data_IF_714079346514
#
_entry.id   IF_714079346514
#
_cell.length_a   1.000
_cell.length_b   1.000
_cell.length_c   1.000
_cell.angle_alpha   90.00
_cell.angle_beta   90.00
_cell.angle_gamma   90.00
#
_symmetry.space_group_name_H-M   'P 1'
#
loop_
_entity.id
_entity.type
_entity.pdbx_description
1 polymer ?
#
# COMPACT_ATOMS: atom_id res chain seq x y z
N UNK A 1 0.08 26.55 11.65
CA UNK A 1 -0.66 25.68 11.07
C UNK A 1 -1.11 24.66 11.70
N UNK A 2 -2.67 24.45 12.23
CA UNK A 2 -3.48 23.36 13.07
C UNK A 2 -3.14 21.98 12.74
N UNK A 3 -2.50 20.90 13.76
CA UNK A 3 -2.26 19.29 13.68
C UNK A 3 -3.71 18.84 13.30
N UNK A 4 -5.17 19.54 13.66
CA UNK A 4 -6.66 19.00 13.04
C UNK A 4 -6.10 19.39 11.29
N UNK A 5 -5.68 20.24 10.80
CA UNK A 5 -5.92 20.27 9.62
C UNK A 5 -5.00 18.93 8.67
N UNK A 6 -4.20 18.47 9.37
CA UNK A 6 -3.30 17.62 9.10
C UNK A 6 -4.24 16.25 9.13
N UNK A 7 -4.94 15.91 10.09
CA UNK A 7 -5.63 14.60 10.38
C UNK A 7 -6.66 14.70 9.14
N UNK A 8 -7.03 15.37 8.85
CA UNK A 8 -8.85 15.43 7.89
C UNK A 8 -8.03 15.41 6.76
N UNK A 9 -7.25 16.47 6.35
CA UNK A 9 -6.28 15.78 5.00
C UNK A 9 -5.92 14.18 4.90
N UNK A 10 -5.37 13.37 6.04
CA UNK A 10 -4.90 12.18 6.19
C UNK A 10 -5.94 11.48 6.03
N UNK A 11 -6.86 11.74 6.88
CA UNK A 11 -8.20 10.66 6.10
C UNK A 11 -9.21 10.75 4.90
N UNK A 12 -8.79 12.43 4.30
CA UNK A 12 -9.15 12.02 3.00
C UNK A 12 -8.34 11.01 2.05
N UNK A 13 -7.07 11.52 2.11
CA UNK A 13 -6.05 10.85 1.26
C UNK A 13 -6.25 8.93 1.89
N UNK A 14 -6.54 9.05 2.86
CA UNK A 14 -6.72 7.16 3.30
C UNK A 14 -8.07 6.85 2.42
N UNK A 15 -9.35 7.65 2.41
CA UNK A 15 -11.05 7.11 1.60
C UNK A 15 -10.08 7.09 0.25
N UNK A 16 -9.58 7.96 -0.16
CA UNK A 16 -9.22 7.70 -2.12
C UNK A 16 -8.41 6.53 -2.41
N UNK A 17 -7.59 6.18 -1.15
CA UNK A 17 -6.95 5.89 -1.66
C UNK A 17 -7.89 3.92 -1.69
N UNK A 18 -8.32 4.10 -0.33
CA UNK A 18 -9.23 2.53 -0.49
C UNK A 18 -10.47 2.63 -1.50
N UNK A 19 -10.95 3.76 -1.81
CA UNK A 19 -11.40 4.03 -3.02
C UNK A 19 -10.63 3.45 -4.46
N UNK A 20 -10.12 3.97 -4.36
CA UNK A 20 -9.27 3.59 -5.85
C UNK A 20 -8.43 2.24 -5.68
N UNK A 21 -8.00 1.18 -4.71
CA UNK A 21 -8.24 -0.18 -4.47
C UNK A 21 -9.34 -1.06 -5.51
N UNK A 22 -10.63 -0.48 -4.67
CA UNK A 22 -11.90 -1.33 -4.80
C UNK A 22 -12.15 -0.93 -6.53
N UNK A 23 -11.72 -0.01 -6.65
CA UNK A 23 -12.22 0.34 -8.36
C UNK A 23 -10.78 -0.68 -9.00
N UNK A 24 -10.11 -0.81 -9.07
CA UNK A 24 -8.99 -1.43 -9.70
C UNK A 24 -8.99 -3.01 -9.66
N UNK A 25 -9.62 -3.27 -8.12
CA UNK A 25 -9.91 -5.13 -8.03
C UNK A 25 -11.00 -5.10 -9.09
N UNK A 26 -12.07 -4.00 -9.18
CA UNK A 26 -13.38 -4.41 -9.87
C UNK A 26 -13.13 -4.82 -11.20
N UNK A 27 -12.35 -4.32 -12.22
CA UNK A 27 -12.68 -4.59 -13.60
C UNK A 27 -10.96 -4.04 -14.24
N UNK A 28 -11.26 -4.88 -15.66
CA UNK A 28 -9.84 -4.77 -16.16
C UNK A 28 -9.92 -3.03 -17.25
N UNK A 29 -11.14 -2.65 -17.32
CA UNK A 29 -11.31 -1.73 -18.49
C UNK A 29 -11.04 -0.24 -17.10
N UNK A 30 -11.39 -0.43 -15.97
CA UNK A 30 -11.36 0.62 -14.93
C UNK A 30 -9.83 0.65 -14.62
N UNK A 31 -9.08 -0.35 -14.62
CA UNK A 31 -7.31 -0.36 -14.14
C UNK A 31 -7.01 0.38 -15.40
N UNK A 32 -6.99 0.35 -17.10
CA UNK A 32 -6.50 0.80 -17.77
C UNK A 32 -7.30 2.41 -17.80
N UNK A 33 -8.77 2.48 -17.44
CA UNK A 33 -8.30 4.19 -17.46
C UNK A 33 -8.10 4.66 -15.80
N UNK A 34 -7.58 4.23 -15.09
CA UNK A 34 -7.05 4.79 -14.11
C UNK A 34 -5.74 4.88 -13.85
N UNK A 35 -4.82 4.23 -14.74
CA UNK A 35 -3.52 3.77 -15.36
C UNK A 35 -2.98 5.46 -16.33
N UNK A 36 -4.44 5.76 -16.54
CA UNK A 36 -4.15 6.44 -18.19
C UNK A 36 -4.91 7.75 -17.43
N UNK A 37 -5.37 7.63 -16.25
CA UNK A 37 -5.72 8.98 -16.04
C UNK A 37 -5.32 9.97 -15.11
N UNK A 38 -5.28 11.25 -15.77
CA UNK A 38 -4.74 13.14 -14.72
C UNK A 38 -3.35 12.51 -15.71
N UNK A 39 -2.88 11.91 -16.94
CA UNK A 39 -1.46 10.88 -17.61
C UNK A 39 -0.83 10.44 -16.75
N UNK A 40 -1.57 9.74 -15.85
CA UNK A 40 -1.12 8.61 -15.12
C UNK A 40 -0.32 9.12 -13.31
N UNK A 41 -1.32 10.47 -13.23
CA UNK A 41 -0.71 11.05 -12.20
C UNK A 41 -1.20 10.39 -11.19
N UNK A 42 -2.28 9.44 -10.90
CA UNK A 42 -2.86 9.22 -10.19
C UNK A 42 -1.75 7.84 -9.42
N UNK A 43 -1.84 7.25 -10.65
CA UNK A 43 -0.48 5.82 -10.52
C UNK A 43 1.13 6.83 -9.30
N UNK A 44 1.19 7.92 -9.95
CA UNK A 44 2.39 8.53 -9.20
C UNK A 44 2.32 9.13 -8.04
N UNK A 45 0.85 9.60 -7.44
CA UNK A 45 0.20 9.72 -6.59
C UNK A 45 0.35 8.28 -5.67
N UNK A 46 0.00 7.37 -6.03
CA UNK A 46 0.09 5.85 -5.54
C UNK A 46 1.35 5.28 -5.27
N UNK A 47 2.24 5.26 -6.30
CA UNK A 47 3.77 5.28 -5.97
C UNK A 47 4.22 6.14 -5.01
N UNK A 48 3.81 7.61 -4.82
CA UNK A 48 4.78 8.38 -3.73
C UNK A 48 3.95 8.21 -2.28
N UNK A 49 3.35 7.38 -2.09
CA UNK A 49 2.23 7.15 -0.52
C UNK A 49 2.97 5.36 -0.25
N UNK A 50 3.01 4.99 -1.10
CA UNK A 50 3.92 3.47 -1.00
C UNK A 50 5.39 3.68 -1.04
N UNK A 51 6.05 4.66 -1.26
CA UNK A 51 7.43 4.76 -1.00
C UNK A 51 7.87 6.06 0.07
N UNK A 52 7.06 6.59 0.72
CA UNK A 52 6.81 7.69 1.58
C UNK A 52 6.13 6.79 2.99
N UNK A 53 6.41 6.05 4.38
CA UNK A 53 5.54 5.96 5.18
C UNK A 53 5.50 7.41 6.10
N UNK A 54 4.53 7.69 5.79
CA UNK A 54 3.76 8.92 6.75
C UNK A 54 2.89 8.16 7.84
N UNK A 55 2.48 9.24 8.82
CA UNK A 55 1.72 8.30 9.97
C UNK A 55 0.41 8.21 10.02
N UNK A 56 0.64 6.46 9.45
CA UNK A 56 -0.81 5.90 9.32
C UNK A 56 -0.44 4.67 7.77
N UNK A 57 -0.01 3.58 8.77
CA UNK A 57 0.65 2.27 7.89
C UNK A 57 -0.46 1.99 6.75
N UNK A 58 -1.82 2.54 7.29
CA UNK A 58 -2.74 1.95 6.41
C UNK A 58 -2.94 2.34 5.29
N UNK A 59 -2.92 3.69 4.69
CA UNK A 59 -2.81 4.11 3.69
C UNK A 59 -1.74 3.75 2.67
N UNK A 60 -0.18 3.44 3.38
CA UNK A 60 0.73 2.49 2.40
C UNK A 60 0.28 1.22 2.18
N UNK A 61 -0.30 0.50 2.90
CA UNK A 61 -0.66 -0.75 2.89
C UNK A 61 -1.73 -0.89 1.92
N UNK A 62 -3.32 0.25 2.31
CA UNK A 62 -4.07 0.25 0.66
C UNK A 62 -3.47 0.60 -0.53
N UNK A 63 -2.85 1.81 -0.94
CA UNK A 63 -1.16 1.84 -1.83
C UNK A 63 -1.11 0.59 -2.76
N UNK A 64 -0.24 -0.50 -1.64
CA UNK A 64 0.72 -1.71 -1.98
C UNK A 64 -0.74 -2.49 -2.20
N UNK A 65 -1.62 -2.47 -1.95
CA UNK A 65 -2.85 -3.43 -2.86
C UNK A 65 -3.40 -2.65 -3.84
N UNK A 66 -3.67 -2.09 -4.03
CA UNK A 66 -4.10 -1.25 -5.57
C UNK A 66 -2.87 -1.43 -6.27
N UNK A 67 -1.52 -1.68 -6.23
CA UNK A 67 -0.50 -2.20 -7.54
C UNK A 67 -0.93 -3.61 -7.30
N UNK A 68 -0.94 -4.56 -6.34
CA UNK A 68 -0.95 -5.76 -6.91
C UNK A 68 -1.97 -6.24 -7.82
N UNK A 69 -3.17 -5.23 -7.74
CA UNK A 69 -3.85 -5.32 -9.01
C UNK A 69 -3.98 -4.83 -10.33
N UNK A 70 -2.90 -3.64 -10.15
CA UNK A 70 -2.46 -3.14 -11.45
C UNK A 70 -0.94 -4.05 -12.33
N UNK A 71 -0.48 -4.62 -10.86
CA UNK A 71 0.65 -5.57 -11.78
C UNK A 71 0.48 -6.98 -12.35
N UNK A 72 -1.05 -7.28 -11.87
CA UNK A 72 -1.36 -8.67 -12.29
C UNK A 72 -2.28 -8.39 -13.31
N UNK A 73 -2.55 -6.95 -13.72
CA UNK A 73 -3.29 -6.75 -15.60
C UNK A 73 -1.90 -6.67 -16.54
N UNK A 74 -1.59 -7.43 -17.43
CA UNK A 74 -1.19 -7.73 -18.29
C UNK A 74 -1.34 -6.81 -19.10
N UNK A 75 -2.54 -5.81 -19.24
CA UNK A 75 -3.09 -4.60 -20.19
C UNK A 75 -2.33 -3.48 -19.32
N UNK A 76 -2.31 -3.22 -18.47
CA UNK A 76 -2.12 -2.21 -17.68
C UNK A 76 -0.11 -2.46 -16.97
N UNK A 77 -0.05 -3.21 -16.68
CA UNK A 77 1.57 -3.16 -16.00
C UNK A 77 2.65 -2.67 -16.62
N UNK A 78 2.60 -3.23 -17.82
CA UNK A 78 3.83 -2.61 -18.71
C UNK A 78 3.93 -1.27 -18.72
N UNK A 79 2.67 0.05 -18.95
CA UNK A 79 2.37 1.21 -18.48
C UNK A 79 2.69 2.08 -17.34
N UNK A 80 2.00 0.95 -16.07
CA UNK A 80 2.47 1.65 -14.65
C UNK A 80 4.26 1.35 -14.79
N UNK A 81 5.29 -0.03 -15.05
CA UNK A 81 6.47 -0.30 -14.88
C UNK A 81 6.78 0.84 -16.08
N UNK A 82 6.66 1.27 -17.06
CA UNK A 82 7.22 2.31 -17.71
C UNK A 82 7.43 3.75 -17.10
N UNK A 83 6.74 4.05 -16.49
CA UNK A 83 6.59 5.53 -15.01
C UNK A 83 7.85 5.73 -14.40
N UNK A 84 8.66 6.97 -14.53
CA UNK A 84 10.25 7.13 -14.05
C UNK A 84 10.14 6.59 -12.93
N UNK A 85 9.63 7.03 -11.99
CA UNK A 85 9.48 6.87 -10.60
C UNK A 85 9.15 5.35 -9.59
N UNK A 86 8.55 4.56 -10.79
CA UNK A 86 7.93 2.87 -10.30
C UNK A 86 8.91 2.34 -9.50
N UNK A 87 9.94 1.89 -10.35
CA UNK A 87 11.10 1.12 -9.72
C UNK A 87 11.57 1.36 -8.08
N UNK A 88 12.22 2.84 -8.58
CA UNK A 88 12.89 3.64 -7.77
C UNK A 88 12.03 4.04 -6.05
N UNK A 89 10.65 3.82 -6.45
CA UNK A 89 9.79 4.22 -5.18
C UNK A 89 8.98 2.25 -4.33
N UNK A 90 9.15 1.36 -5.70
CA UNK A 90 9.13 0.35 -4.87
C UNK A 90 10.26 -0.31 -4.29
N UNK A 91 11.38 0.02 -4.42
CA UNK A 91 12.75 -0.42 -4.01
C UNK A 91 12.83 0.75 -2.51
N UNK A 92 12.56 1.51 -2.61
CA UNK A 92 12.59 2.43 -1.09
C UNK A 92 11.43 1.37 -0.65
N UNK A 93 10.25 1.05 -0.88
CA UNK A 93 8.88 0.20 0.10
C UNK A 93 9.59 -0.81 0.55
N UNK A 94 10.86 -1.51 -0.72
CA UNK A 94 10.88 -2.67 0.15
C UNK A 94 11.80 -2.39 1.50
N UNK A 95 13.13 -1.48 0.94
CA UNK A 95 13.78 -1.26 1.92
C UNK A 95 13.38 -0.55 3.35
N UNK A 96 11.70 0.08 3.52
CA UNK A 96 11.33 0.49 4.46
C UNK A 96 11.02 -0.92 5.08
N UNK A 97 10.38 -1.45 4.41
CA UNK A 97 9.88 -2.94 5.83
C UNK A 97 10.74 -3.98 5.87
N UNK A 98 11.70 -3.66 5.82
CA UNK A 98 12.93 -4.52 6.52
C UNK A 98 12.96 -3.99 7.64
N UNK A 99 13.12 -5.04 8.67
CA UNK A 99 13.39 -4.85 9.97
C UNK A 99 14.97 -4.27 10.21
N UNK A 100 14.82 -3.18 11.10
CA UNK A 100 16.02 -2.61 11.24
C UNK A 100 16.98 -3.87 12.23
N UNK A 101 17.91 -4.27 11.60
CA UNK A 101 18.83 -4.90 13.02
C UNK A 101 18.91 -3.48 13.64
N UNK A 102 18.41 -4.20 14.88
CA UNK A 102 18.80 -3.92 15.75
C UNK A 102 20.10 -4.43 16.54
N UNK A 103 20.52 -4.01 16.71
CA UNK A 103 21.95 -3.90 17.35
C UNK A 103 21.43 -3.65 18.86
N UNK A 104 21.01 -4.73 19.37
CA UNK A 104 20.78 -4.69 21.33
C UNK A 104 20.08 -6.20 21.39
N UNK A 105 20.85 -6.71 21.87
CA UNK A 105 20.50 -8.19 22.53
C UNK A 105 19.68 -7.84 23.90
N UNK A 106 18.54 -7.68 23.92
CA UNK A 106 17.56 -7.93 25.14
C UNK A 106 16.06 -8.41 25.06
N UNK A 107 15.94 -9.58 25.32
CA UNK A 107 14.42 -9.74 25.74
C UNK A 107 12.99 -9.95 24.88
N UNK A 108 13.24 -11.62 24.39
CA UNK A 108 12.18 -11.96 23.70
C UNK A 108 11.38 -12.47 25.06
N UNK A 109 10.08 -11.27 25.39
CA UNK A 109 9.19 -11.45 26.21
C UNK A 109 7.85 -11.20 25.41
N UNK A 110 7.49 -12.58 24.96
CA UNK A 110 6.05 -12.36 25.37
C UNK A 110 4.93 -11.80 23.91
N UNK A 111 4.51 -13.10 23.36
CA UNK A 111 2.72 -12.77 23.00
C UNK A 111 2.56 -14.37 22.95
N UNK A 112 1.78 -14.74 24.16
CA UNK A 112 1.28 -16.28 23.82
C UNK A 112 -0.26 -15.98 23.57
N UNK A 113 -0.03 -15.75 21.94
CA UNK A 113 -1.54 -16.50 21.41
C UNK A 113 -2.25 -18.07 21.90
N UNK A 114 -3.10 -17.57 22.63
CA UNK A 114 -4.49 -19.11 22.85
C UNK A 114 -4.68 -19.33 21.65
N UNK A 115 -4.69 -20.33 20.92
CA UNK A 115 -5.70 -21.17 19.92
C UNK A 115 -6.58 -21.84 20.95
N UNK A 116 -7.67 -21.81 21.26
CA UNK A 116 -8.61 -22.67 21.51
C UNK A 116 -9.26 -23.08 20.40
N UNK A 117 -9.17 -24.17 19.63
CA UNK A 117 -10.18 -24.78 18.85
C UNK A 117 -10.51 -26.20 19.39
N UNK A 118 -11.70 -26.56 18.78
CA UNK A 118 -12.58 -27.67 19.18
C UNK A 118 -11.57 -29.08 18.83
N UNK A 119 -11.11 -30.08 19.43
CA UNK A 119 -10.85 -31.56 19.18
C UNK A 119 -12.62 -32.12 18.95
N UNK A 120 -13.66 -32.41 18.25
CA UNK A 120 -13.93 -33.60 17.88
C UNK A 120 -13.57 -34.58 18.24
N UNK A 121 -14.16 -35.38 19.10
CA UNK A 121 -13.80 -37.08 19.36
C UNK A 121 -14.17 -38.29 18.11
N UNK A 122 -13.88 -39.20 18.24
CA UNK A 122 -13.95 -40.57 17.88
C UNK A 122 -15.07 -40.69 16.57
#
# INVERSE_FOLDING_TARGET
>A
MSSANHEVRAGFKLRVAALLVDTVATSENRRVAIVEAGRGKVVDWLLEIVAVPKEGNEMQAESARAFVYLFADVNVNIAVFARPNTVPNLLRFIFSAQPRRSNEVSAFKGCHRRFTGPAGGF
#
